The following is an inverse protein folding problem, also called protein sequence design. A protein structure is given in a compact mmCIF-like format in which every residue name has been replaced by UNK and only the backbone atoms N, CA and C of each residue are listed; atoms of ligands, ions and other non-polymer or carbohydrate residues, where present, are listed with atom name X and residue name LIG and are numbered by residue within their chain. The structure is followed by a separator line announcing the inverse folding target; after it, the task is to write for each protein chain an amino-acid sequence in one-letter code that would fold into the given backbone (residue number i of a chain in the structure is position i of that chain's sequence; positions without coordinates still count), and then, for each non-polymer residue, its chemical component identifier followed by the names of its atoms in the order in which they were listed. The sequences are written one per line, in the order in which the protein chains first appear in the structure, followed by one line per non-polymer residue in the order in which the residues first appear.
data_IF_821846771360
#
_entry.id   IF_821846771360
#
_cell.length_a   1.000
_cell.length_b   1.000
_cell.length_c   1.000
_cell.angle_alpha   90.00
_cell.angle_beta   90.00
_cell.angle_gamma   90.00
#
_symmetry.space_group_name_H-M   'P 1'
#
loop_
_entity.id
_entity.type
_entity.pdbx_description
1 polymer ?
#
# COMPACT_ATOMS: atom_id res chain seq x y z
N UNK A 1 -14.09 14.12 36.56
CA UNK A 1 -15.13 13.35 35.41
C UNK A 1 -13.58 12.56 34.63
N UNK A 2 -13.55 11.43 35.42
CA UNK A 2 -12.24 10.76 34.65
C UNK A 2 -13.07 10.12 32.74
N UNK A 3 -11.83 10.46 32.36
CA UNK A 3 -12.19 10.08 30.97
C UNK A 3 -11.39 8.86 30.98
N UNK A 4 -12.20 7.56 30.37
CA UNK A 4 -11.64 6.27 30.18
C UNK A 4 -11.04 5.66 29.06
N UNK A 5 -9.63 6.48 27.85
CA UNK A 5 -9.25 5.94 27.37
C UNK A 5 -9.06 4.53 27.21
N UNK A 6 -9.59 3.90 25.96
CA UNK A 6 -9.80 2.64 25.39
C UNK A 6 -8.95 2.42 24.69
N UNK A 7 -7.36 2.04 25.07
CA UNK A 7 -6.20 1.63 24.24
C UNK A 7 -6.91 0.46 23.94
N UNK A 8 -6.40 0.29 22.34
CA UNK A 8 -7.08 -0.73 21.37
C UNK A 8 -5.45 -1.58 21.03
N UNK A 9 -5.47 -2.66 22.09
CA UNK A 9 -4.05 -3.64 21.57
C UNK A 9 -4.03 -3.91 20.56
N UNK A 10 -3.48 -3.81 19.27
CA UNK A 10 -3.26 -4.52 18.26
C UNK A 10 -2.33 -5.79 18.72
N UNK A 11 -3.02 -7.13 18.62
CA UNK A 11 -2.59 -8.29 19.41
C UNK A 11 -2.18 -8.95 17.62
N UNK A 12 -1.07 -8.83 17.17
CA UNK A 12 0.00 -9.78 16.39
C UNK A 12 -0.47 -11.34 17.21
N UNK A 13 -1.56 -11.71 16.36
CA UNK A 13 -1.67 -13.23 16.33
C UNK A 13 -0.59 -14.25 15.52
N UNK A 14 -0.21 -14.47 16.74
CA UNK A 14 0.90 -15.67 16.13
C UNK A 14 0.11 -17.21 16.20
N UNK A 15 0.40 -17.10 14.93
CA UNK A 15 -0.18 -18.62 14.06
C UNK A 15 0.86 -19.60 13.93
N UNK A 16 0.70 -20.19 15.38
CA UNK A 16 1.54 -21.72 15.30
C UNK A 16 1.02 -22.80 14.66
N UNK A 17 1.23 -22.88 13.48
CA UNK A 17 1.48 -24.36 12.80
C UNK A 17 2.12 -25.65 13.85
N UNK A 18 1.06 -26.23 14.25
CA UNK A 18 1.68 -27.79 14.82
C UNK A 18 1.95 -28.97 14.14
N UNK A 19 3.37 -28.99 13.30
CA UNK A 19 3.00 -30.16 12.48
C UNK A 19 2.59 -31.48 13.16
N UNK A 20 1.25 -32.22 13.10
CA UNK A 20 1.42 -33.66 13.75
C UNK A 20 1.81 -34.80 12.12
N UNK A 21 3.58 -35.16 12.84
CA UNK A 21 3.77 -36.22 11.49
C UNK A 21 3.00 -37.97 12.13
N UNK A 22 1.89 -38.08 11.32
CA UNK A 22 1.70 -39.69 11.77
C UNK A 22 1.59 -40.56 10.56
N UNK A 23 2.47 -41.72 10.62
CA UNK A 23 3.15 -42.61 9.46
C UNK A 23 1.88 -43.81 10.09
N UNK A 24 1.69 -44.50 8.87
CA UNK A 24 0.88 -45.57 9.02
C UNK A 24 0.20 -46.36 7.68
N UNK A 25 0.94 -47.07 6.77
CA UNK A 25 1.13 -48.39 6.12
C UNK A 25 -0.22 -49.27 5.90
N UNK A 26 0.59 -49.66 4.40
CA UNK A 26 -0.29 -50.92 3.37
C UNK A 26 -1.82 -50.99 3.75
N UNK A 27 -1.81 -51.33 2.52
CA UNK A 27 -2.91 -52.23 2.21
C UNK A 27 -3.51 -52.49 0.65
N UNK A 28 -2.76 -52.94 -0.66
CA UNK A 28 -3.36 -53.49 -1.27
C UNK A 28 -5.14 -53.52 -2.23
N UNK A 29 -4.84 -53.89 -3.18
CA UNK A 29 -5.86 -54.60 -4.50
C UNK A 29 -7.06 -54.35 -4.53
N UNK A 30 -7.41 -54.09 -6.11
CA UNK A 30 -7.41 -54.30 -7.37
C UNK A 30 -8.52 -55.01 -7.76
N UNK A 31 -9.07 -54.37 -8.97
CA UNK A 31 -9.83 -55.25 -9.93
C UNK A 31 -11.57 -54.83 -10.82
N UNK A 32 -11.03 -53.62 -11.30
CA UNK A 32 -11.77 -54.04 -12.87
C UNK A 32 -13.26 -54.10 -12.44
N UNK A 33 -14.25 -53.88 -13.87
CA UNK A 33 -14.32 -54.34 -15.12
C UNK A 33 -15.16 -53.13 -15.57
N UNK A 34 -15.46 -52.85 -17.08
CA UNK A 34 -16.58 -53.04 -17.81
C UNK A 34 -17.66 -52.57 -17.84
N UNK A 35 -18.16 -51.41 -19.02
CA UNK A 35 -19.11 -51.39 -19.62
C UNK A 35 -19.51 -50.22 -20.49
N UNK A 36 -18.96 -50.37 -21.52
CA UNK A 36 -19.22 -49.73 -22.78
C UNK A 36 -20.80 -50.17 -23.04
N UNK A 37 -21.66 -48.62 -23.85
CA UNK A 37 -22.40 -48.98 -24.83
C UNK A 37 -22.49 -47.60 -25.42
N UNK A 38 -22.26 -47.44 -26.80
CA UNK A 38 -22.56 -46.37 -27.95
C UNK A 38 -24.12 -46.80 -27.80
N UNK A 39 -25.32 -45.57 -28.57
CA UNK A 39 -25.56 -45.73 -29.86
C UNK A 39 -26.28 -44.21 -30.03
N UNK A 40 -25.72 -43.51 -30.47
CA UNK A 40 -25.87 -43.17 -32.28
C UNK A 40 -27.37 -42.79 -32.46
N UNK A 41 -27.29 -41.35 -33.47
CA UNK A 41 -28.27 -40.91 -34.83
C UNK A 41 -29.67 -40.54 -34.33
N UNK A 42 -30.33 -39.38 -34.96
CA UNK A 42 -30.37 -38.85 -36.45
C UNK A 42 -31.74 -37.29 -35.91
N UNK A 43 -30.50 -36.44 -36.54
CA UNK A 43 -31.16 -35.89 -38.24
C UNK A 43 -32.44 -36.01 -38.05
N UNK A 44 -33.21 -34.74 -38.56
CA UNK A 44 -34.13 -34.04 -39.16
C UNK A 44 -34.96 -32.51 -38.63
N UNK A 45 -34.35 -31.40 -39.68
CA UNK A 45 -35.09 -30.32 -40.38
C UNK A 45 -36.43 -30.27 -40.37
N UNK A 46 -36.57 -28.59 -40.82
CA UNK A 46 -37.49 -27.64 -40.79
C UNK A 46 -38.75 -27.14 -40.55
N UNK A 47 -39.26 -26.18 -40.24
CA UNK A 47 -38.78 -24.85 -40.98
C UNK A 47 -40.34 -24.48 -40.95
N UNK A 48 -40.97 -23.09 -40.40
CA UNK A 48 -41.96 -21.59 -41.11
C UNK A 48 -41.92 -20.67 -39.86
N UNK A 49 -41.52 -20.10 -40.60
CA UNK A 49 -41.59 -18.16 -39.57
C UNK A 49 -43.55 -18.36 -39.97
N UNK A 50 -43.74 -17.65 -38.91
CA UNK A 50 -44.98 -16.39 -39.19
C UNK A 50 -44.97 -15.08 -37.69
N UNK A 51 -44.66 -14.05 -37.83
CA UNK A 51 -45.68 -12.65 -38.09
C UNK A 51 -45.26 -12.34 -36.17
N UNK A 52 -44.98 -11.20 -36.34
CA UNK A 52 -45.13 -9.88 -35.57
C UNK A 52 -46.47 -9.67 -34.91
N UNK A 53 -47.04 -8.95 -33.79
CA UNK A 53 -47.08 -7.79 -33.38
C UNK A 53 -46.14 -7.16 -32.50
N UNK A 54 -46.04 -5.77 -33.21
CA UNK A 54 -45.48 -4.57 -32.66
C UNK A 54 -46.64 -4.48 -31.35
N UNK A 55 -45.75 -3.71 -30.25
CA UNK A 55 -46.37 -3.19 -29.05
C UNK A 55 -45.32 -2.53 -28.51
N UNK A 56 -45.89 -0.95 -28.41
CA UNK A 56 -44.98 0.09 -28.01
C UNK A 56 -44.40 0.20 -27.16
N UNK A 57 -43.53 1.47 -27.13
CA UNK A 57 -42.30 1.88 -26.15
C UNK A 57 -42.90 2.32 -24.74
N UNK A 58 -42.14 2.04 -23.96
CA UNK A 58 -41.62 2.80 -22.81
C UNK A 58 -41.06 2.88 -22.38
N UNK A 59 -40.54 4.36 -22.91
CA UNK A 59 -39.06 4.45 -22.37
C UNK A 59 -38.91 4.69 -21.05
N UNK A 60 -37.97 3.92 -20.62
CA UNK A 60 -37.31 3.80 -19.41
C UNK A 60 -35.68 4.42 -19.67
N UNK A 61 -35.01 5.48 -18.89
CA UNK A 61 -33.99 6.14 -19.02
C UNK A 61 -32.57 5.83 -19.23
N UNK A 62 -32.49 6.13 -20.32
CA UNK A 62 -31.19 5.72 -21.19
C UNK A 62 -29.99 5.91 -20.28
N UNK A 63 -29.63 4.86 -19.19
CA UNK A 63 -27.76 4.24 -19.15
C UNK A 63 -27.04 4.39 -20.01
N UNK A 64 -26.09 5.21 -20.30
CA UNK A 64 -25.06 5.52 -20.87
C UNK A 64 -24.28 4.00 -21.33
N UNK A 65 -24.48 3.27 -22.56
CA UNK A 65 -23.86 2.35 -22.91
C UNK A 65 -22.72 2.22 -22.98
N UNK A 66 -21.66 2.67 -22.13
CA UNK A 66 -20.15 2.80 -21.55
C UNK A 66 -19.55 1.63 -22.64
N UNK A 67 -18.45 1.90 -23.60
CA UNK A 67 -17.45 0.73 -23.80
C UNK A 67 -17.11 0.16 -22.41
N UNK A 68 -17.36 -1.21 -22.41
CA UNK A 68 -16.76 -1.76 -21.58
C UNK A 68 -15.15 -2.32 -22.05
N UNK A 69 -13.92 -2.97 -21.41
CA UNK A 69 -13.30 -3.69 -21.57
C UNK A 69 -12.70 -5.55 -20.63
N UNK A 70 -12.36 -6.21 -20.81
CA UNK A 70 -12.02 -7.29 -20.24
C UNK A 70 -10.80 -7.15 -19.65
N UNK A 71 -10.75 -6.99 -18.15
CA UNK A 71 -9.28 -7.43 -17.33
C UNK A 71 -9.18 -8.56 -16.52
N UNK A 72 -7.87 -8.97 -16.64
CA UNK A 72 -7.72 -9.91 -15.58
C UNK A 72 -6.99 -9.21 -14.02
N UNK A 73 -8.04 -10.00 -13.28
CA UNK A 73 -7.32 -9.90 -11.61
C UNK A 73 -7.25 -11.01 -11.17
N UNK A 74 -7.08 -10.90 -9.82
CA UNK A 74 -6.35 -12.47 -8.90
C UNK A 74 -7.42 -13.34 -9.26
N UNK A 75 -8.85 -13.15 -9.23
CA UNK A 75 -9.80 -14.04 -9.34
C UNK A 75 -10.35 -14.36 -10.89
N UNK A 76 -9.66 -13.75 -11.80
CA UNK A 76 -9.95 -13.85 -13.34
C UNK A 76 -10.45 -12.80 -14.06
N UNK A 77 -10.78 -12.85 -15.21
CA UNK A 77 -11.53 -12.08 -16.15
C UNK A 77 -12.81 -11.24 -14.73
N UNK A 78 -13.08 -10.01 -15.40
CA UNK A 78 -13.66 -8.98 -14.76
C UNK A 78 -13.60 -8.18 -16.02
N UNK A 79 -14.93 -7.20 -16.77
CA UNK A 79 -15.82 -6.84 -17.20
C UNK A 79 -16.00 -5.30 -16.65
N UNK A 80 -15.05 -4.33 -17.17
CA UNK A 80 -15.10 -2.66 -16.16
C UNK A 80 -15.23 -2.11 -17.47
N UNK A 81 -15.92 -0.52 -17.45
CA UNK A 81 -16.20 0.43 -18.15
C UNK A 81 -14.74 0.56 -18.45
N UNK A 82 -15.18 1.04 -20.00
CA UNK A 82 -13.34 1.60 -20.51
C UNK A 82 -12.38 2.57 -20.00
N UNK A 83 -13.44 3.68 -19.72
CA UNK A 83 -12.92 4.99 -18.95
C UNK A 83 -13.90 5.18 -17.96
N UNK A 84 -13.26 4.91 -16.58
CA UNK A 84 -14.38 4.64 -15.36
C UNK A 84 -14.26 6.43 -14.82
N UNK A 85 -15.43 6.40 -14.17
CA UNK A 85 -15.56 7.96 -13.79
C UNK A 85 -15.75 8.36 -12.34
N UNK A 86 -15.88 7.13 -11.90
CA UNK A 86 -16.42 6.90 -10.34
C UNK A 86 -15.78 6.02 -9.95
N UNK A 87 -14.50 6.14 -9.59
CA UNK A 87 -13.96 5.36 -8.88
C UNK A 87 -13.63 5.13 -7.74
N UNK A 88 -13.93 3.90 -6.96
CA UNK A 88 -13.60 3.93 -5.60
C UNK A 88 -12.17 3.04 -5.47
N UNK A 89 -11.15 3.22 -4.73
CA UNK A 89 -9.90 2.74 -4.28
C UNK A 89 -10.54 2.23 -2.67
N UNK A 90 -10.44 0.69 -2.28
CA UNK A 90 -9.89 0.64 -1.20
C UNK A 90 -8.30 -0.11 -0.77
N UNK A 91 -7.99 -0.64 -2.16
CA UNK A 91 -6.39 -1.04 -2.25
C UNK A 91 -5.33 -0.04 -1.57
N UNK A 92 -5.81 1.00 -1.38
CA UNK A 92 -4.91 2.02 -0.85
C UNK A 92 -3.55 2.19 -1.81
N UNK A 93 -3.94 2.43 -3.26
CA UNK A 93 -3.15 2.74 -4.18
C UNK A 93 -3.74 3.88 -4.54
N UNK A 94 -4.61 4.88 -4.49
CA UNK A 94 -4.96 6.00 -4.92
C UNK A 94 -4.03 6.98 -5.93
N UNK A 95 -3.29 6.86 -5.34
CA UNK A 95 -1.83 7.78 -5.36
C UNK A 95 -1.12 7.07 -6.93
N UNK A 96 -1.26 5.74 -7.29
CA UNK A 96 -0.70 5.17 -8.39
C UNK A 96 -1.88 5.46 -9.21
N UNK A 97 -2.98 5.53 -8.98
CA UNK A 97 -4.67 5.81 -10.19
C UNK A 97 -4.14 7.05 -10.56
N UNK A 98 -3.73 8.39 -9.42
CA UNK A 98 -3.33 9.49 -10.07
C UNK A 98 -1.91 9.67 -10.64
N UNK A 99 -1.30 9.05 -11.10
CA UNK A 99 -0.37 8.57 -11.62
C UNK A 99 -0.63 7.98 -13.26
N UNK A 100 -1.69 7.38 -13.16
CA UNK A 100 -1.77 6.62 -14.12
C UNK A 100 -2.91 7.55 -15.11
N UNK A 101 -3.29 8.97 -14.30
CA UNK A 101 -4.59 10.09 -15.28
C UNK A 101 -5.71 9.57 -14.63
N UNK A 102 -6.34 9.15 -13.02
CA UNK A 102 -7.21 8.79 -12.86
C UNK A 102 -7.59 9.30 -11.20
N UNK A 103 -8.43 10.15 -11.31
CA UNK A 103 -8.93 10.42 -10.11
C UNK A 103 -9.89 9.36 -9.04
N UNK A 104 -9.67 9.10 -8.17
CA UNK A 104 -11.04 8.42 -7.15
C UNK A 104 -12.04 9.70 -6.38
N UNK A 105 -13.19 8.75 -6.42
CA UNK A 105 -14.15 9.66 -5.53
C UNK A 105 -14.28 9.19 -3.98
N UNK A 106 -14.13 8.40 -3.44
CA UNK A 106 -13.83 7.63 -2.47
C UNK A 106 -12.94 6.71 -2.43
N UNK A 107 -11.96 6.74 -1.36
CA UNK A 107 -10.35 6.45 -0.61
C UNK A 107 -9.74 5.12 0.38
N UNK A 108 -9.18 4.77 0.39
CA UNK A 108 -8.53 4.00 1.90
C UNK A 108 -7.05 4.18 1.89
N UNK A 109 -7.08 5.24 1.41
CA UNK A 109 -5.65 5.97 1.76
C UNK A 109 -5.67 7.04 2.83
N UNK A 110 -6.20 6.56 4.35
CA UNK A 110 -6.29 7.67 5.10
C UNK A 110 -5.13 7.48 5.99
N UNK A 111 -4.52 8.85 6.90
CA UNK A 111 -3.25 8.67 7.81
C UNK A 111 -3.45 7.27 8.52
N UNK A 112 -2.35 6.56 9.10
CA UNK A 112 -1.89 5.33 9.47
C UNK A 112 -2.16 5.78 10.79
N UNK A 113 -2.27 6.95 11.85
CA UNK A 113 -2.30 7.61 12.84
C UNK A 113 -3.79 8.91 12.80
N UNK A 114 -4.25 8.65 11.71
CA UNK A 114 -6.00 9.61 12.47
C UNK A 114 -6.31 9.09 10.71
N UNK A 115 -7.39 8.36 10.69
CA UNK A 115 -7.99 7.73 9.70
C UNK A 115 -9.51 8.35 9.28
N UNK A 116 -9.16 9.30 10.11
CA UNK A 116 -9.89 10.32 9.59
C UNK A 116 -9.61 11.40 8.66
N UNK A 117 -7.93 11.68 8.30
CA UNK A 117 -7.62 12.55 7.51
C UNK A 117 -6.84 11.97 6.13
N UNK A 118 -6.20 12.70 4.77
CA UNK A 118 -5.62 12.23 4.27
C UNK A 118 -4.35 12.37 4.74
N UNK A 119 -3.19 11.42 5.05
CA UNK A 119 -1.65 12.02 5.14
C UNK A 119 -1.13 13.12 4.19
N UNK A 120 -0.70 13.95 4.72
CA UNK A 120 0.02 15.72 4.54
C UNK A 120 0.28 15.24 2.81
N UNK A 121 1.10 14.45 2.60
CA UNK A 121 1.55 14.34 0.87
C UNK A 121 0.72 13.58 -0.14
N UNK A 122 -0.43 13.19 0.61
CA UNK A 122 -1.47 13.12 -0.66
C UNK A 122 -2.66 13.95 -0.50
N UNK A 123 -2.90 14.91 0.32
CA UNK A 123 -3.86 16.02 0.21
C UNK A 123 -4.07 16.32 -1.12
N UNK A 124 -3.46 17.10 -2.04
CA UNK A 124 -3.53 17.42 -2.86
C UNK A 124 -4.32 16.59 -3.82
N UNK A 125 -3.57 15.37 -4.20
CA UNK A 125 -3.94 14.43 -4.96
C UNK A 125 -5.20 13.65 -4.61
N UNK A 126 -5.84 13.51 -3.55
CA UNK A 126 -6.95 13.29 -3.16
C UNK A 126 -7.60 14.06 -2.92
N UNK A 127 -7.94 15.40 -3.43
CA UNK A 127 -8.64 16.29 -3.22
C UNK A 127 -10.15 15.99 -3.70
N UNK A 128 -10.98 16.23 -2.46
CA UNK A 128 -12.49 15.88 -3.34
C UNK A 128 -12.88 14.91 -3.10
N UNK A 129 -11.96 13.58 -2.80
CA UNK A 129 -12.63 12.18 -2.57
C UNK A 129 -12.98 11.87 -0.87
N UNK A 130 -14.06 10.98 -0.73
CA UNK A 130 -14.51 10.70 0.56
C UNK A 130 -13.57 9.59 1.29
N UNK A 131 -13.38 9.89 2.62
CA UNK A 131 -12.36 8.91 2.96
C UNK A 131 -13.19 7.59 3.75
N UNK A 132 -13.03 6.56 3.07
CA UNK A 132 -13.40 4.93 3.35
C UNK A 132 -13.14 4.23 4.50
N UNK A 133 -11.80 4.33 5.02
CA UNK A 133 -11.20 3.67 5.93
C UNK A 133 -9.32 4.09 5.31
N UNK A 134 -8.91 3.22 5.96
CA UNK A 134 -7.39 3.08 6.05
C UNK A 134 -7.04 1.36 5.13
N UNK A 135 -6.56 1.38 3.99
CA UNK A 135 -5.92 0.02 3.48
C UNK A 135 -5.61 -0.98 3.86
N UNK A 136 -5.26 -1.13 4.97
CA UNK A 136 -4.93 -2.59 5.83
C UNK A 136 -5.49 -2.90 6.80
N UNK A 137 -7.03 -2.31 6.67
CA UNK A 137 -8.33 -2.75 7.34
C UNK A 137 -8.93 -3.89 6.55
N UNK A 138 -9.56 -4.96 6.93
CA UNK A 138 -10.07 -6.28 6.17
C UNK A 138 -11.34 -6.17 5.43
N UNK A 139 -11.52 -4.80 6.16
CA UNK A 139 -13.48 -4.47 6.56
C UNK A 139 -13.86 -2.95 6.07
N UNK A 140 -14.93 -2.54 5.69
CA UNK A 140 -14.81 -0.95 5.72
C UNK A 140 -16.18 -1.04 5.41
N UNK A 141 -16.80 0.46 5.65
CA UNK A 141 -18.52 0.49 5.52
C UNK A 141 -19.04 0.34 4.08
N UNK A 142 -19.49 -0.53 4.08
CA UNK A 142 -20.44 -0.78 2.45
C UNK A 142 -21.25 0.25 2.14
N UNK A 143 -22.01 1.05 2.90
CA UNK A 143 -23.07 1.73 3.39
C UNK A 143 -22.49 3.05 2.20
N UNK A 144 -21.34 3.66 3.31
CA UNK A 144 -20.46 4.53 2.04
C UNK A 144 -19.86 4.15 1.16
N UNK A 145 -19.22 3.17 0.50
CA UNK A 145 -18.88 2.76 -0.51
C UNK A 145 -19.97 3.41 -1.85
N UNK A 146 -21.66 2.43 -1.56
CA UNK A 146 -22.53 2.83 -1.84
C UNK A 146 -23.13 4.22 -2.20
N UNK A 147 -22.67 4.70 -1.39
CA UNK A 147 -23.45 6.24 -1.43
C UNK A 147 -22.73 6.79 -2.53
N UNK A 148 -21.45 6.53 -3.03
CA UNK A 148 -20.45 7.62 -4.00
C UNK A 148 -21.03 6.71 -5.36
N UNK A 149 -21.63 6.24 -5.43
CA UNK A 149 -22.44 5.45 -6.85
C UNK A 149 -21.26 5.16 -7.55
N UNK A 150 -20.64 4.13 -7.81
CA UNK A 150 -19.03 4.29 -8.43
C UNK A 150 -19.45 3.01 -9.39
N UNK A 151 -18.63 3.30 -10.71
CA UNK A 151 -18.79 2.89 -11.42
C UNK A 151 -17.98 1.70 -11.66
N UNK A 152 -16.16 1.77 -11.04
CA UNK A 152 -15.08 0.75 -10.30
C UNK A 152 -14.90 0.65 -9.33
N UNK A 153 -14.71 -0.10 -8.37
CA UNK A 153 -14.47 -0.17 -7.31
C UNK A 153 -13.01 -0.93 -7.44
N UNK A 154 -11.72 -0.84 -6.86
CA UNK A 154 -10.32 -1.48 -6.94
C UNK A 154 -10.20 -1.73 -5.55
N UNK A 155 -9.68 -3.05 -5.10
CA UNK A 155 -9.57 -3.64 -4.00
C UNK A 155 -8.26 -4.37 -4.14
N UNK A 156 -7.71 -4.72 -2.65
CA UNK A 156 -6.45 -5.68 -2.72
C UNK A 156 -6.77 -6.97 -2.16
N UNK A 157 -6.51 -7.83 -2.01
CA UNK A 157 -6.39 -9.01 -1.07
C UNK A 157 -6.68 -8.86 0.61
N UNK A 158 -6.00 -7.94 1.08
CA UNK A 158 -6.61 -7.46 2.12
C UNK A 158 -8.86 -7.63 2.63
N UNK A 159 -8.78 -6.88 1.96
CA UNK A 159 -10.53 -6.97 1.40
C UNK A 159 -11.47 -7.70 0.49
N UNK A 160 -10.33 -9.04 0.55
CA UNK A 160 -11.13 -10.09 0.02
C UNK A 160 -12.21 -10.83 0.37
N UNK A 161 -12.63 -10.14 1.77
CA UNK A 161 -13.89 -10.81 2.23
C UNK A 161 -15.08 -9.87 2.07
N UNK A 162 -14.86 -9.20 1.23
CA UNK A 162 -15.75 -7.90 0.86
C UNK A 162 -16.08 -7.86 -0.38
N UNK A 163 -15.30 -8.57 -1.45
CA UNK A 163 -15.59 -8.71 -2.90
C UNK A 163 -17.00 -9.03 -3.02
N UNK A 164 -17.35 -10.40 -2.79
CA UNK A 164 -18.98 -10.41 -2.77
C UNK A 164 -19.66 -9.04 -2.86
N UNK A 165 -19.94 -8.98 -1.51
CA UNK A 165 -21.06 -7.17 -1.74
C UNK A 165 -20.40 -6.05 -2.21
N UNK A 166 -18.83 -5.62 -2.31
CA UNK A 166 -18.62 -4.83 -3.38
C UNK A 166 -19.14 -4.98 -4.91
N UNK A 167 -19.25 -6.41 -5.17
CA UNK A 167 -19.67 -7.01 -7.01
C UNK A 167 -20.71 -6.67 -7.07
N UNK A 168 -21.52 -6.57 -6.23
CA UNK A 168 -22.88 -6.22 -5.72
C UNK A 168 -23.32 -4.87 -6.67
N UNK A 169 -22.46 -3.83 -6.14
CA UNK A 169 -22.84 -2.44 -6.24
C UNK A 169 -21.89 -1.97 -7.69
N UNK A 170 -20.28 -2.41 -7.41
CA UNK A 170 -20.27 -1.94 -9.36
C UNK A 170 -19.22 -2.82 -9.56
N UNK A 171 -19.15 -3.41 -10.69
CA UNK A 171 -17.45 -4.23 -11.20
C UNK A 171 -16.48 -3.83 -9.94
N UNK A 172 -15.87 -5.13 -9.79
CA UNK A 172 -14.72 -5.16 -8.43
C UNK A 172 -13.72 -5.52 -9.19
N UNK A 173 -12.50 -5.04 -9.08
CA UNK A 173 -11.12 -5.67 -9.43
C UNK A 173 -10.34 -5.53 -8.35
N UNK A 174 -9.72 -7.05 -7.72
CA UNK A 174 -8.97 -7.33 -6.95
C UNK A 174 -7.67 -7.28 -7.30
N UNK A 175 -6.85 -6.49 -6.42
CA UNK A 175 -5.18 -6.90 -6.81
C UNK A 175 -4.37 -7.62 -5.63
N UNK A 176 -3.24 -8.43 -6.43
CA UNK A 176 -2.21 -8.63 -5.66
C UNK A 176 -1.62 -7.65 -5.45
N UNK A 177 -1.16 -7.15 -4.10
CA UNK A 177 0.78 -5.98 -3.82
C UNK A 177 1.67 -6.87 -3.81
N UNK A 178 2.54 -6.27 -4.30
CA UNK A 178 4.06 -7.01 -4.17
C UNK A 178 5.17 -6.17 -2.90
N UNK A 179 4.53 -6.21 -1.84
CA UNK A 179 4.82 -5.84 -0.83
C UNK A 179 6.13 -5.33 -0.52
N UNK A 180 7.35 -5.32 -1.57
CA UNK A 180 8.83 -5.19 -0.90
C UNK A 180 9.17 -4.33 -2.74
N UNK A 181 7.71 -4.48 -3.79
CA UNK A 181 8.48 -4.28 -4.93
C UNK A 181 7.20 -3.07 -5.63
N UNK A 182 6.86 -1.91 -5.14
CA UNK A 182 6.16 -0.65 -5.11
C UNK A 182 6.30 -0.32 -6.56
N UNK A 183 7.15 -0.73 -7.65
CA UNK A 183 6.81 -0.38 -9.22
C UNK A 183 6.29 -1.41 -9.70
N UNK A 184 6.41 -3.08 -9.33
CA UNK A 184 5.40 -3.98 -9.49
C UNK A 184 4.23 -3.31 -9.28
N UNK A 185 3.75 -2.77 -8.38
CA UNK A 185 2.39 -2.64 -8.07
C UNK A 185 1.85 -1.70 -8.78
N UNK A 186 2.51 -0.57 -9.52
CA UNK A 186 2.29 0.54 -10.57
C UNK A 186 1.90 -0.17 -11.57
N UNK A 187 3.28 -0.77 -12.21
CA UNK A 187 2.93 -1.97 -13.45
C UNK A 187 1.44 -2.59 -13.43
N UNK A 188 1.21 -3.41 -12.32
CA UNK A 188 -0.05 -4.29 -11.88
C UNK A 188 -1.31 -2.93 -12.03
N UNK A 189 -1.73 -2.09 -12.00
CA UNK A 189 -2.87 -1.20 -11.65
C UNK A 189 -2.54 -0.80 -13.08
N UNK A 190 -1.44 -0.02 -14.20
CA UNK A 190 -1.23 0.39 -15.43
C UNK A 190 -1.84 -0.58 -16.27
N UNK A 191 -1.81 -2.15 -16.19
CA UNK A 191 -2.26 -2.71 -16.80
C UNK A 191 -3.71 -2.70 -16.90
N UNK A 192 -4.11 -3.08 -15.42
CA UNK A 192 -5.58 -3.06 -15.57
C UNK A 192 -6.56 -2.04 -16.09
N UNK A 193 -5.49 -0.82 -16.33
CA UNK A 193 -6.16 -0.21 -17.14
C UNK A 193 -5.41 0.27 -18.61
N UNK A 194 -4.75 -0.09 -19.01
CA UNK A 194 -4.24 -0.51 -20.45
C UNK A 194 -3.11 0.99 -20.55
N UNK A 195 -2.32 1.52 -19.55
CA UNK A 195 -1.31 2.63 -19.22
C UNK A 195 -0.03 2.24 -18.93
N UNK A 196 0.58 1.49 -19.19
CA UNK A 196 1.86 0.56 -19.09
C UNK A 196 2.37 1.91 -19.40
N UNK A 197 2.37 2.44 -20.57
CA UNK A 197 3.55 3.17 -20.90
C UNK A 197 3.55 4.78 -19.87
N UNK A 198 2.49 4.86 -19.32
CA UNK A 198 1.83 5.93 -18.65
C UNK A 198 2.86 5.34 -17.45
N UNK A 199 2.80 4.20 -16.57
CA UNK A 199 3.41 3.67 -15.67
C UNK A 199 5.08 4.17 -15.87
N UNK A 200 5.97 3.25 -16.99
CA UNK A 200 6.86 3.12 -17.40
C UNK A 200 7.93 4.50 -17.72
N UNK A 201 6.83 5.41 -17.90
CA UNK A 201 7.70 6.59 -18.18
C UNK A 201 7.78 7.45 -16.36
N UNK A 202 6.54 6.97 -15.79
CA UNK A 202 6.73 7.67 -14.08
C UNK A 202 8.14 7.60 -13.49
N UNK A 203 7.91 5.54 -13.55
CA UNK A 203 9.28 5.04 -12.76
C UNK A 203 10.28 5.71 -13.34
N UNK A 204 10.63 5.80 -14.87
CA UNK A 204 11.57 5.98 -15.54
C UNK A 204 12.55 7.50 -14.97
N UNK A 205 11.09 8.50 -14.77
CA UNK A 205 11.68 9.49 -13.84
C UNK A 205 11.78 9.82 -12.77
N UNK A 206 10.98 9.09 -12.23
CA UNK A 206 11.39 8.72 -10.03
C UNK A 206 12.69 8.28 -10.07
N UNK A 207 13.30 6.99 -10.62
CA UNK A 207 14.26 6.53 -10.97
C UNK A 207 15.95 7.55 -10.96
N UNK A 208 15.59 8.33 -12.57
CA UNK A 208 16.57 9.56 -12.85
C UNK A 208 16.66 10.28 -11.18
N UNK A 209 15.38 10.70 -11.18
CA UNK A 209 15.50 11.78 -9.93
C UNK A 209 15.78 11.08 -8.85
N UNK A 210 15.55 9.47 -8.25
CA UNK A 210 16.52 9.21 -7.57
C UNK A 210 17.95 8.84 -7.05
N UNK A 211 18.53 8.76 -8.70
CA UNK A 211 20.15 8.70 -8.70
C UNK A 211 20.86 10.06 -8.45
N UNK A 212 19.84 11.45 -9.02
CA UNK A 212 20.20 12.13 -8.73
C UNK A 212 20.51 13.13 -7.33
N UNK A 213 19.08 12.85 -6.54
CA UNK A 213 18.69 12.64 -4.85
C UNK A 213 20.04 12.34 -4.45
N UNK A 214 20.49 10.98 -4.49
CA UNK A 214 21.70 9.85 -3.70
C UNK A 214 22.72 10.77 -4.38
N UNK A 215 23.02 10.79 -5.49
CA UNK A 215 24.59 11.84 -5.75
C UNK A 215 25.02 13.17 -5.35
N UNK A 216 23.29 14.03 -4.92
CA UNK A 216 23.91 14.93 -4.31
C UNK A 216 23.86 14.84 -2.54
N UNK A 217 23.61 14.12 -2.11
CA UNK A 217 23.87 13.09 -1.03
C UNK A 217 24.80 13.01 -0.12
N UNK A 218 25.47 12.05 -1.23
CA UNK A 218 27.08 11.73 -0.97
C UNK A 218 27.98 12.68 -1.26
N UNK A 219 27.79 13.35 -2.26
CA UNK A 219 28.27 14.44 -2.60
C UNK A 219 28.65 15.57 -1.39
N UNK A 220 27.27 15.93 -0.47
CA UNK A 220 27.70 16.60 0.85
C UNK A 220 27.92 16.01 2.13
N UNK A 221 27.87 14.83 1.70
CA UNK A 221 28.10 13.82 2.68
C UNK A 221 29.34 12.81 2.96
N UNK A 222 29.33 12.32 1.87
CA UNK A 222 30.56 11.27 1.31
C UNK A 222 29.94 10.28 1.02
N UNK A 223 30.69 8.85 0.34
CA UNK A 223 30.39 8.03 -0.40
C UNK A 223 30.22 6.73 0.79
N UNK A 224 30.71 7.03 1.91
CA UNK A 224 30.52 5.70 2.57
C UNK A 224 29.95 6.00 3.97
N UNK A 225 29.41 7.59 3.90
CA UNK A 225 27.89 7.82 4.88
C UNK A 225 26.83 6.71 5.44
N UNK A 226 26.93 6.31 6.28
CA UNK A 226 25.84 4.91 6.45
C UNK A 226 24.07 6.60 7.16
N UNK A 227 23.18 5.33 7.23
CA UNK A 227 22.09 6.21 7.67
C UNK A 227 20.99 4.81 7.77
N UNK A 228 20.98 4.93 9.13
CA UNK A 228 19.83 4.27 9.57
C UNK A 228 18.09 4.96 9.52
N UNK A 229 17.37 4.24 9.02
CA UNK A 229 15.43 4.62 9.26
C UNK A 229 15.47 3.57 10.11
N UNK A 230 14.01 4.41 11.19
CA UNK A 230 13.33 3.32 12.32
C UNK A 230 12.41 4.09 12.38
N UNK A 231 10.94 3.67 13.05
CA UNK A 231 10.21 4.19 13.59
C UNK A 231 10.46 3.40 15.25
N UNK A 232 10.36 4.72 16.29
CA UNK A 232 9.85 3.73 17.62
C UNK A 232 8.38 4.08 17.43
N UNK A 233 7.94 2.95 18.40
CA UNK A 233 6.27 2.90 18.85
C UNK A 233 6.55 1.94 20.20
N UNK A 234 5.88 2.19 21.60
CA UNK A 234 5.91 1.62 22.02
C UNK A 234 7.00 0.94 22.62
N UNK A 235 8.06 1.39 22.80
CA UNK A 235 9.63 1.04 23.40
C UNK A 235 10.06 -0.08 22.47
N UNK A 236 9.52 -0.25 21.27
CA UNK A 236 10.10 -1.19 20.15
C UNK A 236 10.70 -0.19 19.14
N UNK A 237 11.69 -0.50 18.54
CA UNK A 237 12.10 0.24 17.05
C UNK A 237 11.85 -0.62 15.76
N UNK A 238 11.20 -0.15 14.83
CA UNK A 238 10.51 -0.97 13.68
C UNK A 238 11.55 -0.35 12.51
N UNK A 239 12.91 -0.89 11.95
CA UNK A 239 14.04 -0.22 11.64
C UNK A 239 13.27 -0.83 9.96
N UNK A 240 13.66 0.18 9.09
CA UNK A 240 13.19 -0.17 7.46
C UNK A 240 14.65 -0.41 6.60
N UNK A 241 14.27 -1.23 6.05
CA UNK A 241 15.28 -1.99 5.54
C UNK A 241 15.23 -2.36 3.82
N UNK A 242 13.66 -3.02 3.53
CA UNK A 242 13.39 -3.29 2.28
C UNK A 242 12.65 -2.43 1.67
N UNK A 243 11.75 -1.79 2.61
CA UNK A 243 10.54 -1.47 2.74
C UNK A 243 11.01 0.18 2.91
N UNK A 244 9.42 1.20 2.70
CA UNK A 244 9.07 2.39 3.49
C UNK A 244 10.82 3.23 3.21
N UNK A 245 10.68 4.23 4.05
CA UNK A 245 11.50 4.70 3.82
C UNK A 245 13.08 4.41 3.72
N UNK A 246 13.38 3.20 4.24
CA UNK A 246 14.60 2.53 4.38
C UNK A 246 14.86 2.12 2.62
N UNK A 247 13.98 1.79 2.07
CA UNK A 247 14.41 1.25 0.55
C UNK A 247 14.69 2.49 -0.65
N UNK A 248 13.95 3.85 -0.26
CA UNK A 248 13.89 4.77 -0.56
C UNK A 248 15.45 5.22 -0.51
N UNK A 249 16.04 5.17 0.68
CA UNK A 249 17.15 5.76 1.29
C UNK A 249 18.59 4.78 0.27
N UNK A 250 18.41 3.38 0.21
CA UNK A 250 19.12 2.24 0.18
C UNK A 250 18.89 1.76 -1.40
N UNK A 251 18.04 1.45 -2.14
CA UNK A 251 17.61 0.83 -3.21
C UNK A 251 17.30 1.87 -4.01
N UNK A 252 16.47 3.54 -4.27
CA UNK A 252 16.75 4.35 -4.96
C UNK A 252 17.56 5.10 -5.11
N UNK A 253 18.09 5.58 -3.80
CA UNK A 253 19.10 6.97 -3.70
C UNK A 253 20.25 5.84 -3.50
N UNK A 254 20.68 5.08 -3.26
CA UNK A 254 22.25 4.34 -3.69
C UNK A 254 22.83 4.48 -2.31
N UNK A 255 22.45 4.79 -1.27
CA UNK A 255 22.78 5.75 0.00
C UNK A 255 23.17 4.03 0.53
N UNK A 256 24.46 4.49 1.70
CA UNK A 256 24.96 3.26 2.42
C UNK A 256 24.38 2.98 3.48
N UNK A 257 24.36 1.38 3.60
CA UNK A 257 23.43 0.72 4.45
C UNK A 257 24.64 0.54 5.61
N UNK A 258 24.39 0.88 6.78
CA UNK A 258 25.10 0.72 8.40
C UNK A 258 24.83 -0.93 8.75
N UNK A 259 26.64 -0.99 8.98
CA UNK A 259 26.89 -2.67 9.62
C UNK A 259 25.75 -2.62 10.57
N UNK A 260 25.54 -4.51 10.57
CA UNK A 260 23.95 -4.79 11.54
C UNK A 260 23.10 -4.35 11.20
N UNK A 261 22.93 -3.81 9.88
CA UNK A 261 21.29 -3.94 10.00
C UNK A 261 20.37 -5.18 9.45
N UNK A 262 18.94 -5.52 9.96
CA UNK A 262 18.62 -6.50 10.03
C UNK A 262 18.42 -6.67 8.11
N UNK A 263 18.06 -7.79 7.77
CA UNK A 263 17.12 -8.37 6.50
C UNK A 263 15.73 -7.99 6.55
N UNK A 264 15.52 -7.61 5.53
CA UNK A 264 13.92 -7.92 5.42
C UNK A 264 13.68 -8.62 4.64
N UNK A 265 12.83 -9.79 4.76
CA UNK A 265 12.13 -11.13 4.01
C UNK A 265 10.65 -10.47 3.46
N UNK A 266 9.92 -9.47 3.78
CA UNK A 266 8.20 -9.68 3.68
C UNK A 266 8.25 -7.86 4.34
N UNK A 267 7.36 -8.00 4.18
CA UNK A 267 6.36 -6.24 4.20
C UNK A 267 6.58 -5.94 5.70
N UNK A 268 6.79 -7.11 7.02
CA UNK A 268 6.85 -7.05 8.77
C UNK A 268 8.62 -6.55 8.40
N UNK A 269 8.70 -5.06 9.21
CA UNK A 269 9.18 -4.77 9.35
C UNK A 269 10.29 -5.08 10.77
N UNK A 270 11.80 -5.64 10.79
CA UNK A 270 12.46 -5.92 11.56
C UNK A 270 12.14 -4.94 12.97
N UNK A 271 11.99 -5.73 14.10
CA UNK A 271 12.35 -5.24 15.39
C UNK A 271 13.74 -5.17 16.01
N UNK A 272 13.96 -4.16 16.14
CA UNK A 272 15.36 -4.41 17.38
C UNK A 272 14.85 -3.99 18.63
N UNK A 273 15.68 -4.13 19.85
CA UNK A 273 16.45 -3.74 20.74
C UNK A 273 16.71 -2.60 21.04
N UNK A 274 17.27 -1.93 22.34
CA UNK A 274 18.10 -0.78 22.65
C UNK A 274 19.69 -0.83 22.27
N UNK A 275 19.60 -2.52 22.22
CA UNK A 275 21.17 -3.04 22.19
C UNK A 275 21.07 -3.40 21.09
N UNK A 276 20.03 -3.69 20.26
CA UNK A 276 20.31 -3.94 18.38
C UNK A 276 20.76 -2.77 18.22
N UNK A 277 19.97 -1.71 18.32
CA UNK A 277 20.00 -0.48 17.64
C UNK A 277 21.34 -0.07 18.25
N UNK A 278 21.63 -0.07 18.92
CA UNK A 278 23.81 0.23 19.85
C UNK A 278 24.52 -0.42 18.75
N UNK A 279 24.16 -1.83 18.25
CA UNK A 279 24.82 -2.99 17.51
C UNK A 279 24.95 -2.50 15.89
N UNK A 280 23.86 -1.40 15.60
CA UNK A 280 23.90 -0.68 14.55
C UNK A 280 24.40 0.46 13.79
N UNK A 281 25.71 -0.01 13.27
CA UNK A 281 26.62 1.37 13.12
C UNK A 281 26.39 2.58 12.30
N UNK A 282 25.68 3.21 12.53
CA UNK A 282 25.00 4.40 11.42
C UNK A 282 25.62 5.70 11.68
N UNK A 283 26.38 6.33 10.39
CA UNK A 283 26.30 8.30 10.97
C UNK A 283 25.40 9.12 11.18
N UNK A 284 24.26 8.54 10.58
CA UNK A 284 23.20 9.62 10.70
C UNK A 284 22.16 8.43 11.13
N UNK A 285 21.32 9.11 11.21
CA UNK A 285 20.14 8.59 12.15
C UNK A 285 18.36 9.32 11.70
N UNK A 286 17.52 8.77 10.73
CA UNK A 286 16.47 9.05 10.86
C UNK A 286 15.06 8.47 11.92
N UNK A 287 14.84 9.38 12.82
CA UNK A 287 14.10 8.74 13.78
C UNK A 287 12.30 9.37 13.30
N UNK A 288 11.92 8.41 13.33
CA UNK A 288 10.22 8.36 13.42
C UNK A 288 9.86 8.70 14.80
N UNK A 289 8.54 8.85 15.30
CA UNK A 289 8.48 9.00 16.78
C UNK A 289 7.00 9.91 16.85
N UNK A 290 6.06 9.43 17.29
CA UNK A 290 5.21 10.29 17.96
C UNK A 290 6.08 10.97 19.42
N UNK A 291 5.56 12.26 19.74
CA UNK A 291 5.55 12.79 20.90
C UNK A 291 5.94 12.51 22.11
N UNK A 292 5.09 11.64 22.24
CA UNK A 292 5.39 10.59 23.57
C UNK A 292 6.52 9.21 23.59
N UNK A 293 6.16 8.87 22.38
CA UNK A 293 7.34 7.56 22.19
C UNK A 293 9.14 8.37 22.52
N UNK A 294 9.39 9.33 21.86
CA UNK A 294 10.57 10.55 21.65
C UNK A 294 11.02 11.03 23.24
N UNK A 295 9.62 11.33 23.65
CA UNK A 295 9.89 11.39 24.90
C UNK A 295 10.54 10.29 26.23
N UNK A 296 10.11 9.06 25.70
CA UNK A 296 10.58 8.52 26.56
C UNK A 296 12.00 7.90 25.93
N UNK A 297 12.17 7.89 24.99
CA UNK A 297 13.36 7.65 24.09
C UNK A 297 14.04 8.15 24.54
N UNK A 298 14.13 9.52 24.52
CA UNK A 298 15.35 10.97 25.16
C UNK A 298 15.44 10.33 26.72
N UNK A 299 14.90 9.32 27.62
CA UNK A 299 15.09 9.38 28.66
C UNK A 299 16.52 7.78 28.89
N UNK A 300 16.11 6.97 28.03
CA UNK A 300 17.26 6.34 27.82
C UNK A 300 18.39 6.42 27.70
N UNK A 301 19.87 5.49 28.56
CA UNK A 301 20.87 5.80 28.37
C UNK A 301 21.69 4.71 27.08
N UNK A 302 20.90 4.05 26.80
CA UNK A 302 21.81 3.41 25.83
C UNK A 302 21.43 4.04 24.27
N UNK A 303 20.16 4.51 24.25
CA UNK A 303 20.06 5.54 23.06
C UNK A 303 21.05 6.95 23.27
N UNK A 304 20.84 7.79 24.11
CA UNK A 304 21.82 8.59 24.70
C UNK A 304 23.14 8.30 24.38
N UNK A 305 23.65 7.05 24.49
CA UNK A 305 25.40 6.78 24.12
C UNK A 305 25.74 6.32 22.81
N UNK A 306 24.62 6.58 21.48
CA UNK A 306 24.90 6.48 20.50
C UNK A 306 25.78 7.62 19.63
N UNK A 307 26.67 6.99 19.44
CA UNK A 307 27.31 8.19 18.40
C UNK A 307 27.11 9.20 17.48
N UNK A 308 26.11 8.73 16.61
CA UNK A 308 25.23 9.60 16.02
C UNK A 308 24.24 10.79 16.97
N UNK A 309 23.61 9.99 18.31
CA UNK A 309 23.28 10.86 19.03
C UNK A 309 24.08 11.91 19.58
N UNK A 310 25.14 11.68 20.08
CA UNK A 310 25.86 12.61 20.43
C UNK A 310 26.22 13.53 19.71
N UNK A 311 26.64 13.08 18.44
CA UNK A 311 26.93 13.95 17.49
C UNK A 311 25.90 14.80 17.03
N UNK A 312 24.72 14.67 16.85
CA UNK A 312 23.60 15.60 16.63
C UNK A 312 23.30 15.12 15.49
N UNK A 313 23.98 13.26 14.47
CA UNK A 313 23.48 13.53 13.39
C UNK A 313 22.13 12.65 13.64
N UNK A 314 20.87 13.24 14.05
CA UNK A 314 19.71 12.66 14.24
C UNK A 314 18.57 13.80 13.67
N UNK A 315 17.99 13.09 12.72
CA UNK A 315 17.24 13.81 11.86
C UNK A 315 15.70 13.33 12.33
N UNK A 316 14.85 14.14 13.05
CA UNK A 316 13.86 13.71 14.28
C UNK A 316 12.45 14.13 12.98
N UNK A 317 12.27 12.97 12.88
CA UNK A 317 10.72 13.25 12.02
C UNK A 317 9.36 12.61 12.75
N UNK A 318 8.20 13.26 12.58
CA UNK A 318 6.82 13.11 13.59
C UNK A 318 6.42 11.53 12.56
N UNK A 319 5.95 10.69 13.37
CA UNK A 319 5.55 9.30 12.48
C UNK A 319 4.97 8.98 11.87
N UNK A 320 3.89 9.98 11.95
CA UNK A 320 2.65 10.70 10.81
C UNK A 320 3.36 11.81 10.14
N UNK A 321 3.83 11.76 8.89
CA UNK A 321 3.14 11.44 7.53
C UNK A 321 4.65 10.29 7.25
N UNK A 322 5.56 10.50 8.17
CA UNK A 322 6.71 9.38 7.74
C UNK A 322 6.84 8.22 7.83
N UNK A 323 5.95 7.59 8.31
CA UNK A 323 5.81 6.05 8.49
C UNK A 323 5.56 5.89 7.19
N UNK A 324 3.92 6.36 6.65
CA UNK A 324 3.99 5.81 5.59
C UNK A 324 4.29 6.54 3.93
N UNK A 325 5.01 7.40 4.39
CA UNK A 325 5.18 8.47 2.97
C UNK A 325 6.47 7.58 2.02
N UNK A 326 6.86 6.88 2.46
CA UNK A 326 7.74 6.00 2.04
C UNK A 326 7.32 4.67 1.46
N UNK A 327 6.07 3.90 1.52
CA UNK A 327 5.28 3.20 0.73
C UNK A 327 4.22 3.58 -0.84
N UNK A 328 4.11 5.30 -0.84
CA UNK A 328 3.49 5.48 -1.55
C UNK A 328 4.65 6.00 -2.61
N UNK A 329 4.27 5.95 -3.62
CA UNK A 329 4.65 6.49 -5.03
C UNK A 329 5.45 8.25 -5.15
N UNK A 330 4.46 8.55 -5.05
CA UNK A 330 4.44 10.21 -4.99
C UNK A 330 4.67 10.75 -3.50
N UNK A 331 4.34 9.91 -2.31
CA UNK A 331 5.29 10.61 -0.97
C UNK A 331 6.75 9.76 -1.40
N UNK A 332 7.24 8.82 -2.07
CA UNK A 332 8.48 8.58 -2.27
C UNK A 332 9.56 9.80 -2.91
N UNK A 333 8.56 9.98 -3.96
CA UNK A 333 8.79 11.10 -4.75
C UNK A 333 9.34 12.83 -4.31
N UNK A 334 8.74 12.64 -3.58
CA UNK A 334 8.36 14.29 -2.19
C UNK A 334 10.12 14.16 -1.32
N UNK A 335 10.00 12.73 -0.79
CA UNK A 335 11.34 12.22 0.27
C UNK A 335 12.37 12.50 -0.38
N UNK A 336 12.66 12.58 -2.07
CA UNK A 336 13.62 12.34 -2.82
C UNK A 336 14.16 14.27 -2.74
N UNK A 337 13.41 14.72 -2.80
CA UNK A 337 13.71 16.31 -2.68
C UNK A 337 13.77 16.77 -1.38
N UNK A 338 13.18 16.52 -0.37
CA UNK A 338 12.91 16.46 1.18
C UNK A 338 14.47 16.05 2.21
N UNK A 339 15.21 14.84 1.93
CA UNK A 339 15.71 14.07 2.52
C UNK A 339 17.90 15.07 2.65
N UNK A 340 17.71 15.86 1.79
CA UNK A 340 19.07 16.35 1.75
C UNK A 340 18.52 17.84 2.72
N UNK A 341 17.67 18.28 2.95
CA UNK A 341 17.20 19.50 3.29
C UNK A 341 17.23 19.27 5.30
N UNK A 342 16.59 18.02 5.09
CA UNK A 342 16.50 17.06 6.24
C UNK A 342 18.00 17.01 6.42
N UNK A 343 19.00 16.42 6.29
CA UNK A 343 19.98 16.34 6.96
C UNK A 343 21.00 18.17 6.94
N UNK A 344 20.82 18.70 5.91
CA UNK A 344 21.45 20.20 6.12
C UNK A 344 20.94 20.60 7.83
N UNK A 345 19.65 19.89 8.59
CA UNK A 345 19.18 20.45 9.37
C UNK A 345 18.33 21.52 9.46
N UNK A 346 17.59 22.01 8.21
CA UNK A 346 17.01 22.45 8.30
C UNK A 346 15.06 21.91 8.65
N UNK A 347 15.24 20.77 8.65
CA UNK A 347 14.33 19.83 9.08
C UNK A 347 14.10 20.31 10.73
N UNK A 348 14.50 20.68 10.93
CA UNK A 348 14.23 21.40 12.74
C UNK A 348 12.83 22.58 12.54
N UNK A 349 12.76 23.03 11.29
CA UNK A 349 11.46 24.09 10.97
C UNK A 349 10.53 23.14 10.30
N UNK A 350 10.83 22.35 10.22
CA UNK A 350 9.13 21.55 9.24
C UNK A 350 8.57 20.83 10.47
N UNK A 351 8.62 20.69 11.68
CA UNK A 351 8.30 20.16 12.63
C UNK A 351 7.47 21.68 13.47
N UNK A 352 7.90 22.33 12.76
CA UNK A 352 6.94 23.92 13.36
C UNK A 352 6.22 24.33 12.48
N UNK A 353 6.11 23.86 11.52
CA UNK A 353 5.07 24.29 10.30
C UNK A 353 3.78 23.31 10.36
N UNK A 354 4.01 21.89 10.80
CA UNK A 354 2.94 21.27 10.48
C UNK A 354 2.16 21.32 12.00
N UNK A 355 2.24 22.20 13.04
CA UNK A 355 1.80 22.59 14.34
C UNK A 355 1.36 23.47 14.70
N UNK A 356 1.34 24.25 13.79
CA UNK A 356 1.33 25.66 13.62
C UNK A 356 -0.57 25.63 13.36
N UNK A 357 -0.85 25.12 12.56
CA UNK A 357 -2.51 25.20 11.49
C UNK A 357 -3.33 24.45 12.82
N UNK A 358 -3.29 23.92 13.62
CA UNK A 358 -4.40 22.98 14.73
C UNK A 358 -4.47 23.78 16.15
N UNK A 359 -4.28 24.93 15.93
CA UNK A 359 -4.88 25.45 16.90
C UNK A 359 -5.67 27.40 16.38
N UNK A 360 -6.52 27.25 15.40
CA UNK A 360 -7.39 28.00 15.62
C UNK A 360 -8.72 27.42 15.56
#
# INVERSE_FOLDING_TARGET
MKKNHLFSIITAGMLTITLLAGCGNTGSNANADTGSNTNTVQESTEDQASAVPESEAQTTGEGQNGETVTVTDVRGEVEIPADPQRIVDLSGNSDILSILGYSVVGTANSDAYDYTKFPTYLEDTLQGAEILGYSMQDTMDIEAVMNLDPDLIIISTVQEKMYDQLSEIAPTVMIQLEALNWKEDIRTLAQVFGREDAADQWISSYEEKAKEAGEAVRAAYGEDTSYLSFLASGGQFFVFTGAGFGSVLYEDMGLAKPEGLPEQSDISLPVVTYEGLASIGADYIFLMATDEDKAELDQNAVWNSLPAVQSGQVVELPASPYFNQGYSPIGRELLLDEILEMLDGTAKNYCLLYTSDAAD
#
